data_IF_908905060423
#
_entry.id   IF_908905060423
#
_cell.length_a   1.000
_cell.length_b   1.000
_cell.length_c   1.000
_cell.angle_alpha   90.00
_cell.angle_beta   90.00
_cell.angle_gamma   90.00
#
_symmetry.space_group_name_H-M   'P 1'
#
loop_
_entity.id
_entity.type
_entity.pdbx_description
1 polymer ?
2 water ?
#
# COMPACT_ATOMS: atom_id res chain seq x y z
N UNK A 1 8.91 -9.34 5.86
CA UNK A 1 7.98 -8.17 5.96
C UNK A 1 6.48 -8.31 5.72
N UNK A 2 5.74 -7.33 6.17
CA UNK A 2 4.31 -7.28 5.93
C UNK A 2 3.95 -5.92 5.39
N UNK A 3 3.12 -5.95 4.38
CA UNK A 3 2.63 -4.75 3.80
C UNK A 3 1.12 -4.84 3.72
N UNK A 4 0.41 -3.91 4.31
CA UNK A 4 -1.03 -3.95 4.32
C UNK A 4 -1.62 -2.59 4.08
N UNK A 5 -2.35 -2.46 2.98
CA UNK A 5 -2.96 -1.20 2.64
C UNK A 5 -2.06 -0.10 2.21
N UNK A 6 -1.57 -0.24 1.00
CA UNK A 6 -0.62 0.70 0.38
C UNK A 6 -1.31 1.15 -0.86
N UNK A 7 -1.60 2.44 -0.90
CA UNK A 7 -2.48 2.96 -1.93
C UNK A 7 -1.71 4.04 -2.64
N UNK A 8 -1.78 4.06 -3.98
CA UNK A 8 -1.19 5.07 -4.83
C UNK A 8 -2.21 5.46 -5.86
N UNK A 9 -2.73 6.67 -5.75
CA UNK A 9 -3.74 7.16 -6.66
C UNK A 9 -3.17 8.36 -7.44
N UNK A 10 -3.23 8.30 -8.79
CA UNK A 10 -2.89 9.46 -9.62
C UNK A 10 -4.17 10.12 -10.11
#
# INVERSE_FOLDING_TARGET
GVVHGVTTVA
#
